data_IF_674681376530
#
_entry.id   IF_674681376530
#
_cell.length_a   1.000
_cell.length_b   1.000
_cell.length_c   1.000
_cell.angle_alpha   90.00
_cell.angle_beta   90.00
_cell.angle_gamma   90.00
#
_symmetry.space_group_name_H-M   'P 1'
#
loop_
_entity.id
_entity.type
_entity.pdbx_description
1 polymer ?
#
# COMPACT_ATOMS: atom_id res chain seq x y z
N UNK A 1 7.84 21.55 2.29
CA UNK A 1 8.55 20.35 3.20
C UNK A 1 7.67 20.47 4.41
N UNK A 2 7.73 21.48 5.09
CA UNK A 2 6.94 21.96 6.63
C UNK A 2 5.81 20.43 7.24
N UNK A 3 5.36 20.34 6.47
CA UNK A 3 3.80 19.47 6.73
C UNK A 3 4.33 17.88 6.45
N UNK A 4 4.67 17.87 5.92
CA UNK A 4 5.98 16.01 5.58
C UNK A 4 6.91 16.20 6.39
N UNK A 5 7.81 17.17 7.23
CA UNK A 5 8.46 17.00 8.29
C UNK A 5 7.74 16.70 9.54
N UNK A 6 6.67 17.16 9.81
CA UNK A 6 5.72 17.49 10.86
C UNK A 6 4.91 15.77 11.06
N UNK A 7 4.32 15.59 10.05
CA UNK A 7 4.02 14.05 10.35
C UNK A 7 5.01 13.01 10.23
N UNK A 8 6.28 13.17 10.00
CA UNK A 8 7.20 11.72 9.66
C UNK A 8 7.85 12.13 11.08
N UNK A 9 7.77 13.19 12.02
CA UNK A 9 8.22 13.23 13.30
C UNK A 9 7.01 12.79 14.60
N UNK A 10 5.60 12.57 13.61
CA UNK A 10 4.53 12.50 14.71
C UNK A 10 4.42 10.86 15.17
N UNK A 11 4.87 10.70 16.39
CA UNK A 11 4.85 9.15 17.18
C UNK A 11 3.41 8.39 17.13
N UNK A 12 2.23 9.33 17.02
CA UNK A 12 0.82 8.49 17.37
C UNK A 12 0.70 8.44 16.26
N UNK A 13 0.43 7.09 15.76
CA UNK A 13 0.06 6.61 14.39
C UNK A 13 -1.34 6.91 13.83
N UNK A 14 -2.61 7.13 14.99
CA UNK A 14 -3.90 7.93 14.58
C UNK A 14 -3.79 9.55 14.06
N UNK A 15 -2.75 10.27 14.79
CA UNK A 15 -2.41 11.67 14.38
C UNK A 15 -1.75 11.63 13.41
N UNK A 16 -0.80 11.11 13.31
CA UNK A 16 0.10 10.67 11.86
C UNK A 16 -0.76 10.57 10.49
N UNK A 17 -1.76 9.73 10.77
CA UNK A 17 -2.70 9.19 9.53
C UNK A 17 -3.56 10.47 9.55
N UNK A 18 -3.99 11.09 10.47
CA UNK A 18 -5.12 12.12 10.12
C UNK A 18 -3.98 13.71 9.22
N UNK A 19 -2.90 13.42 9.53
CA UNK A 19 -1.98 14.76 9.16
C UNK A 19 -1.48 14.30 7.82
N UNK A 20 -1.28 13.55 7.25
CA UNK A 20 -1.40 12.59 5.76
C UNK A 20 -2.48 13.05 5.21
N UNK A 21 -3.73 12.65 5.77
CA UNK A 21 -4.69 12.61 4.80
C UNK A 21 -5.06 14.55 4.55
N UNK A 22 -5.25 15.23 5.50
CA UNK A 22 -4.97 16.42 5.46
C UNK A 22 -4.20 16.72 4.11
N UNK A 23 -2.48 16.27 3.95
CA UNK A 23 -2.02 17.11 3.17
C UNK A 23 -1.77 16.20 1.72
N UNK A 24 -2.58 14.89 1.89
CA UNK A 24 -3.06 14.36 0.32
C UNK A 24 -4.14 15.36 -0.31
N UNK A 25 -5.29 15.67 0.71
CA UNK A 25 -6.59 16.39 0.34
C UNK A 25 -6.13 18.15 -0.17
N UNK A 26 -4.69 18.35 0.41
CA UNK A 26 -4.37 19.84 0.07
C UNK A 26 -3.33 19.32 -1.53
N UNK A 27 -2.70 18.28 -1.45
CA UNK A 27 -1.85 18.46 -3.10
C UNK A 27 -3.22 18.04 -4.01
N UNK A 28 -4.05 17.30 -4.24
CA UNK A 28 -5.09 16.90 -4.82
C UNK A 28 -5.60 18.04 -4.87
N UNK A 29 -6.08 19.27 -4.49
CA UNK A 29 -6.52 20.19 -4.71
C UNK A 29 -5.43 21.19 -5.88
N UNK A 30 -4.36 21.41 -5.04
CA UNK A 30 -3.44 21.70 -5.80
C UNK A 30 -2.72 21.46 -7.42
N UNK A 31 -2.86 19.94 -7.26
CA UNK A 31 -2.30 19.09 -8.42
C UNK A 31 -2.96 19.36 -9.90
N UNK A 32 -2.37 19.28 -10.97
CA UNK A 32 -2.67 18.82 -12.31
C UNK A 32 -2.70 17.21 -12.49
N UNK A 33 -2.80 16.64 -11.83
CA UNK A 33 -2.39 15.27 -12.42
C UNK A 33 -4.03 14.57 -11.46
N UNK A 34 -4.75 14.68 -12.44
CA UNK A 34 -5.47 13.74 -11.64
C UNK A 34 -5.47 11.78 -10.79
N UNK A 35 -5.76 11.66 -9.85
CA UNK A 35 -5.84 10.19 -9.23
C UNK A 35 -7.21 9.62 -10.14
N UNK A 36 -6.91 8.56 -10.56
CA UNK A 36 -8.18 7.79 -11.69
C UNK A 36 -8.42 6.85 -10.75
N UNK A 37 -8.04 5.87 -10.53
CA UNK A 37 -8.58 4.67 -9.66
C UNK A 37 -6.57 4.24 -8.55
N UNK A 38 -7.32 3.22 -7.99
CA UNK A 38 -5.66 2.42 -7.24
C UNK A 38 -5.83 0.93 -8.27
N UNK A 39 -4.36 0.52 -8.73
CA UNK A 39 -4.09 -0.54 -9.44
C UNK A 39 -5.16 -1.96 -8.44
N UNK A 40 -6.08 -2.50 -9.01
CA UNK A 40 -6.91 -3.97 -9.02
C UNK A 40 -5.32 -4.40 -9.85
N UNK A 41 -4.77 -5.69 -8.93
CA UNK A 41 -3.80 -6.68 -9.51
C UNK A 41 -4.50 -7.95 -9.29
N UNK A 42 -4.89 -8.69 -9.88
CA UNK A 42 -5.45 -10.09 -10.39
C UNK A 42 -3.97 -11.13 -10.69
N UNK A 43 -4.18 -12.52 -9.93
CA UNK A 43 -3.29 -13.76 -10.65
C UNK A 43 -3.93 -14.46 -10.21
N UNK A 44 -3.02 -16.00 -11.39
CA UNK A 44 -3.50 -16.64 -11.10
C UNK A 44 -2.65 -18.19 -11.02
N UNK A 45 -2.89 -18.75 -9.91
CA UNK A 45 -1.93 -20.13 -9.68
C UNK A 45 -2.78 -21.27 -9.73
N UNK A 46 -1.58 -22.21 -9.51
CA UNK A 46 -1.84 -23.52 -9.61
C UNK A 46 -2.80 -24.43 -8.62
N UNK A 47 -3.57 -25.58 -9.43
CA UNK A 47 -4.49 -25.88 -8.50
C UNK A 47 -3.32 -26.78 -7.46
N UNK A 48 -2.29 -27.06 -7.17
CA UNK A 48 -1.55 -28.01 -6.53
C UNK A 48 -0.45 -27.00 -6.12
N UNK A 49 -0.18 -25.83 -6.01
CA UNK A 49 0.28 -24.62 -5.39
C UNK A 49 -0.76 -24.47 -4.03
N UNK A 50 -0.64 -24.42 -3.08
CA UNK A 50 -0.94 -24.28 -1.47
C UNK A 50 -0.27 -23.08 -0.84
N UNK A 51 -1.10 -22.68 -0.22
CA UNK A 51 -0.94 -21.20 0.90
C UNK A 51 -0.34 -19.89 -0.19
N UNK A 52 -0.66 -19.66 -0.81
CA UNK A 52 -0.13 -18.87 -1.61
C UNK A 52 -1.06 -17.32 -1.29
N UNK A 53 -0.78 -16.81 -0.81
CA UNK A 53 -1.39 -15.59 -0.60
C UNK A 53 -0.99 -14.58 -0.82
N UNK A 54 -1.93 -13.47 -1.59
CA UNK A 54 -1.72 -12.17 -2.43
C UNK A 54 -1.59 -11.57 -1.26
N UNK A 55 0.09 -10.86 -1.64
CA UNK A 55 -0.03 -9.39 -0.48
C UNK A 55 0.27 -8.54 -1.28
N UNK A 56 -0.76 -6.92 -1.17
CA UNK A 56 -0.44 -5.82 -1.18
C UNK A 56 0.42 -4.85 -0.43
N UNK A 57 1.77 -5.56 -1.18
CA UNK A 57 3.11 -5.03 -1.15
C UNK A 57 3.72 -4.30 -1.90
N UNK A 58 4.04 -3.68 -1.68
CA UNK A 58 5.17 -3.07 -3.00
C UNK A 58 6.43 -3.38 -3.49
N UNK A 59 6.95 -3.83 -2.20
CA UNK A 59 8.17 -4.35 -2.50
C UNK A 59 8.42 -5.80 -2.52
N UNK A 60 7.15 -6.83 -1.81
CA UNK A 60 7.42 -8.16 -1.58
C UNK A 60 5.80 -8.62 -2.16
N UNK A 61 5.51 -8.18 -2.76
CA UNK A 61 3.87 -9.24 -3.65
C UNK A 61 3.48 -10.60 -3.21
N UNK A 62 4.92 -11.48 -3.01
CA UNK A 62 4.75 -12.74 -2.69
C UNK A 62 6.12 -12.85 -1.72
N UNK A 63 5.50 -13.40 -0.37
CA UNK A 63 5.59 -14.13 0.84
C UNK A 63 5.25 -15.16 0.45
N UNK A 64 6.88 -15.88 0.07
CA UNK A 64 6.60 -17.54 -0.62
C UNK A 64 6.97 -18.40 0.51
N UNK A 65 7.37 -17.80 1.67
CA UNK A 65 7.65 -18.86 2.69
C UNK A 65 7.28 -19.78 3.24
N UNK A 66 6.12 -19.94 3.08
CA UNK A 66 5.01 -20.63 3.59
C UNK A 66 4.22 -21.51 2.61
N UNK A 67 4.84 -20.96 1.18
CA UNK A 67 3.98 -21.29 0.02
C UNK A 67 4.62 -22.80 -0.51
N UNK A 68 3.72 -23.95 -1.05
CA UNK A 68 4.25 -25.68 -0.93
C UNK A 68 3.55 -25.92 -1.91
N UNK A 69 3.88 -27.16 -2.72
CA UNK A 69 3.25 -28.28 -3.86
C UNK A 69 2.55 -29.21 -3.67
N UNK A 70 1.53 -30.16 -3.61
CA UNK A 70 1.33 -31.47 -3.07
C UNK A 70 1.82 -32.26 -4.50
N UNK A 71 2.67 -31.75 -5.60
CA UNK A 71 2.68 -32.22 -6.91
C UNK A 71 4.46 -33.05 -6.79
#
# INVERSE_FOLDING_TARGET
AKLIDEQSQELDGKKRLALVQAIQKKVEEEAARPLLDWRLDYFVTWPHVKNLVPHQSIYNWGRMQEVWSDK
#
